data_IF_847728035440
#
_entry.id   IF_847728035440
#
_cell.length_a   1.000
_cell.length_b   1.000
_cell.length_c   1.000
_cell.angle_alpha   90.00
_cell.angle_beta   90.00
_cell.angle_gamma   90.00
#
_symmetry.space_group_name_H-M   'P 1'
#
loop_
_entity.id
_entity.type
_entity.pdbx_description
1 polymer ?
#
# COMPACT_ATOMS: atom_id res chain seq x y z
N UNK A 1 -21.43 33.21 0.39
CA UNK A 1 -20.34 31.98 1.17
C UNK A 1 -20.65 30.40 0.14
N UNK A 2 -19.77 30.15 0.00
CA UNK A 2 -19.91 28.74 -1.16
C UNK A 2 -20.78 27.56 -0.30
N UNK A 3 -21.72 27.33 -1.10
CA UNK A 3 -22.49 26.08 -0.64
C UNK A 3 -21.76 24.62 -1.31
N UNK A 4 -21.57 24.07 -0.54
CA UNK A 4 -20.78 22.99 -0.93
C UNK A 4 -20.63 22.00 -1.56
N UNK A 5 -19.88 22.31 -2.85
CA UNK A 5 -20.03 21.68 -4.58
C UNK A 5 -20.67 20.55 -4.38
N UNK A 6 -21.51 20.17 -4.74
CA UNK A 6 -21.64 18.72 -5.57
C UNK A 6 -21.13 17.15 -4.79
N UNK A 7 -21.20 17.66 -3.67
CA UNK A 7 -21.22 16.21 -2.66
C UNK A 7 -22.81 15.41 -2.53
N UNK A 8 -23.06 14.44 -3.53
CA UNK A 8 -23.76 13.40 -3.28
C UNK A 8 -23.38 12.36 -1.82
N UNK A 9 -24.09 12.92 -0.67
CA UNK A 9 -23.78 12.23 0.14
C UNK A 9 -24.40 10.51 -0.05
N UNK A 10 -23.34 9.88 1.14
CA UNK A 10 -23.80 8.31 1.73
C UNK A 10 -25.73 8.11 1.68
N UNK A 11 -26.28 7.00 0.20
CA UNK A 11 -27.61 7.00 0.28
C UNK A 11 -27.63 5.72 0.85
N UNK A 12 -29.11 5.45 1.58
CA UNK A 12 -29.53 4.36 2.05
C UNK A 12 -28.79 3.10 1.04
N UNK A 13 -29.14 2.96 -0.30
CA UNK A 13 -28.74 2.29 -1.28
C UNK A 13 -27.30 1.71 -1.19
N UNK A 14 -26.32 2.59 -0.56
CA UNK A 14 -24.89 2.00 -0.09
C UNK A 14 -24.68 1.53 0.65
N UNK A 15 -25.78 1.69 1.94
CA UNK A 15 -25.88 0.88 3.13
C UNK A 15 -25.87 -0.56 3.07
N UNK A 16 -26.89 -0.71 1.84
CA UNK A 16 -27.58 -1.84 1.36
C UNK A 16 -26.97 -2.77 0.92
N UNK A 17 -25.93 -2.17 -0.34
CA UNK A 17 -25.03 -2.43 -1.06
C UNK A 17 -23.79 -2.87 -0.19
N UNK A 18 -23.26 -2.30 1.20
CA UNK A 18 -22.24 -2.77 2.07
C UNK A 18 -23.31 -4.38 2.85
N UNK A 19 -24.11 -4.21 3.34
CA UNK A 19 -24.83 -5.54 3.70
C UNK A 19 -24.81 -6.72 2.73
N UNK A 20 -24.85 -6.55 1.66
CA UNK A 20 -25.25 -7.69 0.62
C UNK A 20 -24.03 -8.03 0.19
N UNK A 21 -22.84 -6.80 0.28
CA UNK A 21 -21.44 -7.88 0.14
C UNK A 21 -20.64 -8.19 1.59
N UNK A 22 -21.21 -7.93 2.42
CA UNK A 22 -20.52 -8.35 3.47
C UNK A 22 -21.09 -10.00 3.64
N UNK A 23 -22.96 -10.25 3.66
CA UNK A 23 -23.21 -11.81 3.73
C UNK A 23 -22.21 -12.43 2.29
N UNK A 24 -22.36 -11.72 1.31
CA UNK A 24 -21.49 -12.13 0.30
C UNK A 24 -20.59 -13.08 0.43
N UNK A 25 -19.21 -12.19 0.99
CA UNK A 25 -17.79 -12.61 1.53
C UNK A 25 -18.01 -13.73 2.61
N UNK A 26 -18.56 -13.30 3.62
CA UNK A 26 -19.25 -14.72 4.60
C UNK A 26 -19.48 -16.10 3.77
N UNK A 27 -20.27 -15.70 3.06
CA UNK A 27 -20.24 -16.97 2.25
C UNK A 27 -19.17 -17.43 1.33
N UNK A 28 -18.69 -16.54 0.73
CA UNK A 28 -17.44 -17.08 -0.41
C UNK A 28 -16.51 -17.85 1.03
N UNK A 29 -16.50 -17.43 2.08
CA UNK A 29 -15.48 -18.24 3.24
C UNK A 29 -16.41 -19.41 3.96
N UNK A 30 -17.89 -20.17 3.32
CA UNK A 30 -18.51 -21.01 3.46
C UNK A 30 -19.05 -20.71 5.00
N UNK A 31 -19.01 -19.45 5.36
CA UNK A 31 -19.97 -19.24 6.75
C UNK A 31 -21.00 -18.27 6.32
N UNK A 32 -21.95 -18.73 7.44
CA UNK A 32 -23.61 -18.17 7.58
C UNK A 32 -23.14 -16.95 8.05
N UNK A 33 -22.75 -16.66 9.16
CA UNK A 33 -22.64 -16.04 10.21
C UNK A 33 -21.54 -14.65 9.57
N UNK A 34 -21.68 -13.53 9.32
CA UNK A 34 -20.99 -12.22 8.77
C UNK A 34 -20.43 -11.92 9.91
N UNK A 35 -19.20 -11.27 9.73
CA UNK A 35 -18.06 -10.84 11.11
C UNK A 35 -17.66 -9.87 10.82
N UNK A 36 -16.94 -8.94 11.60
CA UNK A 36 -16.69 -7.29 11.51
C UNK A 36 -15.74 -7.61 10.48
N UNK A 37 -14.85 -8.60 9.85
CA UNK A 37 -13.54 -8.54 9.01
C UNK A 37 -14.49 -8.49 7.48
N UNK A 38 -15.35 -8.96 7.00
CA UNK A 38 -16.63 -9.04 5.99
C UNK A 38 -17.05 -7.96 5.79
N UNK A 39 -17.21 -7.02 6.77
CA UNK A 39 -18.10 -5.56 6.95
C UNK A 39 -16.83 -4.74 6.34
N UNK A 40 -15.87 -4.63 7.41
CA UNK A 40 -14.67 -3.69 6.70
C UNK A 40 -13.93 -4.16 5.31
N UNK A 41 -14.48 -5.43 5.05
CA UNK A 41 -13.88 -5.80 3.25
C UNK A 41 -15.37 -4.90 2.41
N UNK A 42 -16.12 -4.91 2.73
CA UNK A 42 -17.52 -4.70 1.98
C UNK A 42 -17.30 -2.85 2.24
N UNK A 43 -17.31 -2.59 3.45
CA UNK A 43 -16.98 -0.63 3.35
C UNK A 43 -15.63 -0.40 2.67
N UNK A 44 -14.64 -0.81 2.46
CA UNK A 44 -13.39 -0.91 1.71
C UNK A 44 -13.99 -0.64 0.22
N UNK A 45 -14.76 -2.01 -0.67
CA UNK A 45 -15.12 -1.78 -1.73
C UNK A 45 -15.88 -0.80 -2.29
N UNK A 46 -16.80 -1.05 -1.35
CA UNK A 46 -18.09 0.34 -1.68
C UNK A 46 -17.39 1.50 -1.45
N UNK A 47 -16.30 2.13 -0.72
CA UNK A 47 -15.43 3.18 -0.77
C UNK A 47 -14.63 3.42 -1.90
N UNK A 48 -14.07 2.70 -1.99
CA UNK A 48 -13.00 2.52 -3.36
C UNK A 48 -14.10 2.85 -4.81
N UNK A 49 -15.06 2.05 -4.92
CA UNK A 49 -15.98 2.23 -6.54
C UNK A 49 -16.95 3.49 -5.96
N UNK A 50 -17.05 4.16 -4.60
CA UNK A 50 -17.47 5.49 -4.40
C UNK A 50 -16.47 6.55 -5.13
N UNK A 51 -15.39 6.65 -4.02
CA UNK A 51 -14.01 7.17 -4.57
C UNK A 51 -13.58 7.51 -5.96
N UNK A 52 -13.87 6.21 -6.71
CA UNK A 52 -13.09 6.50 -7.95
C UNK A 52 -14.05 7.17 -9.49
N UNK A 53 -15.74 7.07 -9.10
CA UNK A 53 -16.51 7.98 -9.75
C UNK A 53 -16.64 9.18 -9.21
N UNK A 54 -15.69 10.13 -8.57
CA UNK A 54 -15.79 11.13 -8.03
C UNK A 54 -14.56 12.32 -8.57
N UNK A 55 -14.90 13.33 -8.97
CA UNK A 55 -14.02 14.37 -9.61
C UNK A 55 -12.34 14.08 -9.13
N UNK A 56 -11.42 14.15 -9.72
CA UNK A 56 -10.23 14.22 -8.84
C UNK A 56 -9.78 14.53 -7.74
N UNK A 57 -10.21 16.00 -7.98
CA UNK A 57 -10.20 16.74 -6.71
C UNK A 57 -10.95 16.48 -5.57
N UNK A 58 -11.88 15.99 -5.82
CA UNK A 58 -12.60 15.25 -4.60
C UNK A 58 -12.30 14.22 -3.86
N UNK A 59 -11.59 13.17 -5.22
CA UNK A 59 -11.08 11.73 -5.26
C UNK A 59 -10.12 11.52 -4.30
N UNK A 60 -8.95 12.93 -4.10
CA UNK A 60 -7.73 13.29 -3.30
C UNK A 60 -8.16 13.25 -1.84
N UNK A 61 -9.27 14.30 -1.78
CA UNK A 61 -9.91 14.21 -0.81
C UNK A 61 -10.42 13.09 0.31
N UNK A 62 -11.05 12.39 -0.28
CA UNK A 62 -11.82 11.47 0.12
C UNK A 62 -11.34 10.10 0.75
N UNK A 63 -10.15 10.16 -0.50
CA UNK A 63 -9.31 8.84 0.48
C UNK A 63 -7.93 9.30 1.01
N UNK A 64 -8.03 10.50 1.22
CA UNK A 64 -7.24 11.09 2.63
C UNK A 64 -8.10 10.74 3.75
N UNK A 65 -9.48 11.23 3.91
CA UNK A 65 -10.39 11.02 4.85
C UNK A 65 -10.71 9.91 4.91
N UNK A 66 -10.63 8.93 4.23
CA UNK A 66 -11.26 7.41 4.36
C UNK A 66 -9.97 6.42 4.32
N UNK A 67 -8.45 6.69 4.60
CA UNK A 67 -7.43 6.30 4.38
C UNK A 67 -7.44 5.32 5.13
N UNK A 68 -7.94 4.92 6.38
CA UNK A 68 -7.98 4.10 7.10
C UNK A 68 -8.91 2.60 6.60
N UNK A 69 -10.16 3.06 6.34
CA UNK A 69 -10.96 1.70 5.71
C UNK A 69 -10.20 2.03 4.21
N UNK A 70 -9.38 2.18 3.45
CA UNK A 70 -9.13 2.23 1.99
C UNK A 70 -8.37 1.04 2.06
N UNK A 71 -7.02 1.22 3.40
CA UNK A 71 -5.91 0.24 3.64
C UNK A 71 -6.09 -1.03 4.55
N UNK A 72 -7.27 -1.52 5.26
CA UNK A 72 -7.98 -3.08 5.03
C UNK A 72 -7.62 -3.53 4.23
N UNK A 73 -6.55 -4.79 4.77
CA UNK A 73 -6.48 -6.09 4.06
C UNK A 73 -5.73 -5.77 2.88
N UNK A 74 -4.95 -4.71 2.66
CA UNK A 74 -4.03 -4.65 1.44
C UNK A 74 -2.57 -5.25 1.71
N UNK A 75 -2.61 -6.24 0.94
CA UNK A 75 -1.36 -6.95 1.04
C UNK A 75 -0.19 -6.27 -0.12
N UNK A 76 0.03 -5.10 -0.07
CA UNK A 76 1.07 -4.42 -0.58
C UNK A 76 2.58 -4.55 -0.61
N UNK A 77 2.43 -5.74 0.89
CA UNK A 77 4.36 -6.36 1.35
C UNK A 77 4.75 -7.32 0.26
N UNK A 78 4.37 -8.04 -0.95
CA UNK A 78 5.07 -8.12 -2.07
C UNK A 78 5.17 -7.40 -3.28
N UNK A 79 4.12 -6.11 -2.91
CA UNK A 79 4.63 -5.29 -4.34
C UNK A 79 5.96 -4.28 -3.88
N UNK A 80 5.85 -3.79 -2.34
CA UNK A 80 6.88 -3.47 -1.87
C UNK A 80 8.48 -4.26 -1.83
N UNK A 81 7.61 -5.48 -1.93
CA UNK A 81 9.05 -6.18 -2.33
C UNK A 81 9.54 -6.14 -3.30
N UNK A 82 8.62 -6.67 -4.11
CA UNK A 82 9.31 -6.26 -5.65
C UNK A 82 9.74 -5.02 -6.57
N UNK A 83 9.25 -3.69 -5.94
CA UNK A 83 9.95 -2.41 -5.74
C UNK A 83 11.24 -2.83 -5.01
N UNK A 84 11.59 -3.27 -4.05
CA UNK A 84 12.65 -2.82 -3.57
C UNK A 84 13.72 -3.67 -4.12
N UNK A 85 13.56 -4.90 -4.45
CA UNK A 85 13.74 -5.53 -5.26
C UNK A 85 14.77 -5.33 -6.62
N UNK A 86 13.88 -4.51 -6.96
CA UNK A 86 14.37 -3.89 -8.01
C UNK A 86 15.19 -2.74 -8.30
N UNK A 87 15.30 -1.71 -7.22
CA UNK A 87 16.05 -0.49 -6.98
C UNK A 87 17.42 -1.27 -6.33
N UNK A 88 17.68 -2.58 -5.59
CA UNK A 88 18.86 -3.27 -5.63
C UNK A 88 19.40 -3.80 -6.80
N UNK A 89 18.86 -4.60 -7.70
CA UNK A 89 19.41 -4.82 -8.87
C UNK A 89 19.58 -3.74 -9.57
N UNK A 90 19.24 -2.54 -9.94
CA UNK A 90 19.97 -1.08 -10.08
C UNK A 90 21.18 -0.62 -9.59
N UNK A 91 21.10 -0.55 -8.07
CA UNK A 91 22.10 -0.49 -7.66
C UNK A 91 23.02 -1.08 -8.03
N UNK A 92 23.50 -2.45 -7.97
CA UNK A 92 24.17 -3.88 -7.98
C UNK A 92 24.48 -3.46 -9.36
N UNK A 93 23.71 -3.24 -10.51
CA UNK A 93 24.21 -3.04 -12.13
C UNK A 93 25.11 -1.60 -12.10
N UNK A 94 25.08 -0.74 -11.33
CA UNK A 94 25.80 0.72 -11.28
C UNK A 94 27.26 0.00 -10.12
N UNK A 95 27.03 -0.32 -9.34
CA UNK A 95 28.15 -0.74 -8.63
C UNK A 95 29.65 -1.80 -9.46
N UNK A 96 28.69 -2.26 -10.71
CA UNK A 96 29.88 -3.46 -10.89
C UNK A 96 30.17 -2.53 -12.35
N UNK A 97 29.43 -2.07 -13.24
CA UNK A 97 29.80 -0.99 -14.03
C UNK A 97 31.28 -0.24 -13.31
N UNK A 98 30.99 0.35 -12.37
CA UNK A 98 32.15 0.99 -12.19
C UNK A 98 33.04 0.32 -10.87
N UNK A 99 32.86 -0.80 -10.96
CA UNK A 99 34.08 -1.47 -9.61
C UNK A 99 34.62 -2.80 -10.43
N UNK A 100 35.16 -2.46 -12.04
CA UNK A 100 35.46 -3.77 -12.52
C UNK A 100 37.22 -3.79 -11.69
N UNK A 101 37.81 -3.09 -10.99
CA UNK A 101 38.49 -3.55 -10.33
C UNK A 101 38.63 -3.81 -8.80
N UNK A 102 37.57 -4.16 -8.11
CA UNK A 102 37.52 -4.60 -6.92
C UNK A 102 36.74 -5.44 -6.09
N UNK A 103 37.60 -6.57 -6.11
CA UNK A 103 36.82 -7.58 -6.17
C UNK A 103 36.46 -8.32 -4.54
N UNK A 104 37.02 -7.56 -3.49
CA UNK A 104 36.88 -8.15 -2.74
C UNK A 104 36.04 -7.38 -1.21
N UNK A 105 35.05 -6.70 -1.41
CA UNK A 105 34.05 -6.13 -0.28
C UNK A 105 33.16 -7.04 -0.22
N UNK A 106 32.28 -7.60 0.58
CA UNK A 106 30.57 -7.89 0.52
C UNK A 106 29.90 -6.43 0.57
N UNK A 107 30.37 -5.76 -0.54
CA UNK A 107 29.01 -4.34 -0.40
C UNK A 107 27.71 -4.28 -0.01
N UNK A 108 27.42 -4.35 1.50
CA UNK A 108 26.32 -3.87 1.84
C UNK A 108 25.41 -3.16 0.79
N UNK A 109 24.58 -3.27 -0.07
CA UNK A 109 23.74 -2.63 -0.88
C UNK A 109 23.27 -1.79 -0.53
N UNK A 110 23.23 -0.60 -0.42
CA UNK A 110 22.32 0.77 0.26
C UNK A 110 21.41 1.21 -0.44
N UNK A 111 20.08 1.63 -0.12
CA UNK A 111 19.26 2.02 -1.03
C UNK A 111 18.16 3.39 -0.21
N UNK A 112 18.24 4.54 -0.43
CA UNK A 112 17.73 5.54 -0.32
C UNK A 112 16.12 5.26 -0.03
N UNK A 113 16.01 5.77 1.51
CA UNK A 113 14.50 5.42 1.96
C UNK A 113 13.53 5.80 1.44
N UNK A 114 13.83 7.16 0.79
CA UNK A 114 13.25 8.19 0.17
C UNK A 114 12.57 8.24 -1.58
N UNK A 115 13.53 7.01 -2.19
CA UNK A 115 13.26 6.73 -3.25
C UNK A 115 12.00 5.74 -3.40
N UNK A 116 12.77 4.94 -2.69
CA UNK A 116 11.74 3.56 -2.26
C UNK A 116 10.45 3.88 -2.46
N UNK A 117 10.30 5.09 -0.85
CA UNK A 117 8.65 5.25 -1.08
C UNK A 117 8.19 6.59 -2.12
N UNK A 118 8.84 7.08 -2.84
CA UNK A 118 8.53 7.79 -3.84
C UNK A 118 8.21 7.37 -4.94
N UNK A 119 8.84 5.84 -5.65
CA UNK A 119 8.37 4.82 -5.92
C UNK A 119 7.10 4.12 -6.08
N UNK A 120 7.11 3.74 -4.61
CA UNK A 120 5.68 3.02 -4.00
C UNK A 120 4.64 4.22 -3.86
N UNK A 121 4.85 5.55 -3.67
CA UNK A 121 3.97 6.12 -3.54
C UNK A 121 3.10 6.38 -5.58
N UNK A 122 4.14 5.99 -6.43
CA UNK A 122 3.28 6.44 -7.70
C UNK A 122 2.59 4.86 -7.98
N UNK A 123 2.41 3.80 -7.37
CA UNK A 123 1.67 2.82 -7.32
C UNK A 123 0.84 2.53 -6.61
N UNK A 124 0.59 3.96 -5.92
CA UNK A 124 -0.38 4.08 -5.01
C UNK A 124 -0.71 3.46 -3.67
N UNK A 125 1.36 2.74 -3.63
CA UNK A 125 0.96 2.79 -1.59
C UNK A 125 1.38 3.86 -1.03
N UNK A 126 0.67 3.88 0.22
CA UNK A 126 1.02 5.11 1.00
C UNK A 126 1.77 4.49 2.06
N UNK A 127 1.46 3.37 2.90
CA UNK A 127 1.80 2.61 4.30
C UNK A 127 2.72 1.61 3.68
N UNK A 128 3.88 2.64 4.47
CA UNK A 128 5.23 1.40 4.52
C UNK A 128 5.15 0.50 5.89
N UNK A 129 4.45 1.07 7.44
CA UNK A 129 5.09 0.48 8.54
C UNK A 129 5.01 -1.12 8.22
N UNK A 130 3.62 -1.35 7.87
CA UNK A 130 3.67 -2.69 8.08
C UNK A 130 4.32 -3.99 7.46
N UNK A 131 4.93 -3.02 5.89
CA UNK A 131 5.98 -3.27 5.31
C UNK A 131 7.26 -3.95 5.73
N UNK A 132 7.82 -2.65 6.67
CA UNK A 132 9.04 -2.50 7.69
C UNK A 132 9.07 -3.76 8.60
N UNK A 133 7.98 -3.98 9.46
CA UNK A 133 7.64 -5.08 10.18
C UNK A 133 7.47 -6.30 10.18
N UNK A 134 7.51 -6.76 8.77
CA UNK A 134 6.94 -7.98 8.06
C UNK A 134 8.10 -8.65 7.87
N UNK A 135 7.61 -10.10 8.39
CA UNK A 135 8.97 -11.15 7.67
C UNK A 135 9.83 -10.72 6.39
N UNK A 136 8.66 -10.99 5.34
CA UNK A 136 9.45 -10.14 4.06
C UNK A 136 10.49 -9.52 3.81
N UNK A 137 9.94 -7.89 4.59
CA UNK A 137 11.42 -7.04 4.79
C UNK A 137 12.79 -7.45 5.71
N UNK A 138 12.06 -8.28 7.03
CA UNK A 138 13.32 -8.34 7.80
C UNK A 138 14.02 -9.65 7.18
N UNK A 139 13.80 -10.50 6.57
CA UNK A 139 14.48 -11.62 6.08
C UNK A 139 15.65 -11.53 5.50
N UNK A 140 15.52 -10.10 4.97
CA UNK A 140 17.04 -9.83 3.60
C UNK A 140 17.37 -8.21 3.83
N UNK A 141 16.39 -7.96 4.07
CA UNK A 141 16.37 -6.18 4.59
C UNK A 141 16.26 -5.63 6.23
N UNK A 142 17.69 -4.85 6.55
CA UNK A 142 17.06 -3.74 7.67
C UNK A 142 17.14 -2.15 7.17
N UNK A 143 16.57 -1.84 7.90
CA UNK A 143 16.06 -0.51 8.16
C UNK A 143 17.09 0.60 8.96
N UNK A 144 18.37 0.85 8.15
CA UNK A 144 18.99 2.14 9.48
C UNK A 144 18.01 3.45 9.53
N UNK A 145 17.97 3.59 10.54
CA UNK A 145 16.62 4.85 10.56
C UNK A 145 17.54 6.28 10.74
N UNK A 146 18.90 6.33 10.90
CA UNK A 146 19.94 7.25 11.45
C UNK A 146 20.34 7.84 9.90
N UNK A 147 20.45 6.53 9.11
CA UNK A 147 21.28 7.60 7.72
C UNK A 147 19.65 7.43 6.88
N UNK A 148 18.66 6.89 7.27
CA UNK A 148 17.41 7.07 6.07
C UNK A 148 17.83 6.09 4.93
N UNK A 149 18.36 4.76 5.12
CA UNK A 149 18.76 4.09 4.27
C UNK A 149 18.44 2.54 4.47
N UNK A 150 17.90 1.85 3.15
CA UNK A 150 17.78 0.39 3.55
C UNK A 150 18.60 -0.44 3.37
N UNK A 151 19.21 -1.29 3.95
CA UNK A 151 20.22 -1.52 3.77
C UNK A 151 20.11 -3.63 3.41
N UNK A 152 20.60 -3.74 2.48
CA UNK A 152 20.18 -5.30 1.72
C UNK A 152 21.71 -6.04 2.18
N UNK A 153 21.26 -7.00 3.29
CA UNK A 153 22.08 -8.02 3.64
C UNK A 153 22.16 -8.96 3.11
#
# INVERSE_FOLDING_TARGET
ESEAGGRIPIAVRHVESIIRMSESFARMHLREIVRDDDVNLAIRVMLDSFISSQKYSVQRNLRRSFHRYLAFQKDNNELLLYILQAMVRDELQYTRSRNFLRLQEEEEVKVEQQDFEQRAKNVGVHQFHDFYGSQLFTSKFRLDKAAKMIVCS
#
